data_IF_794574515870
#
_entry.id   IF_794574515870
#
_cell.length_a   1.000
_cell.length_b   1.000
_cell.length_c   1.000
_cell.angle_alpha   90.00
_cell.angle_beta   90.00
_cell.angle_gamma   90.00
#
_symmetry.space_group_name_H-M   'P 1'
#
loop_
_entity.id
_entity.type
_entity.pdbx_description
1 polymer ?
#
# COMPACT_ATOMS: atom_id res chain seq x y z
N UNK A 1 9.37 -1.62 22.47
CA UNK A 1 9.53 -0.02 22.09
C UNK A 1 10.30 0.92 22.84
N UNK A 2 9.83 0.89 24.56
CA UNK A 2 10.05 2.16 25.51
C UNK A 2 11.75 1.95 25.35
N UNK A 3 12.41 0.59 25.67
CA UNK A 3 13.15 0.38 26.40
C UNK A 3 14.31 0.54 24.71
N UNK A 4 13.79 0.50 24.01
CA UNK A 4 14.52 0.76 22.79
C UNK A 4 14.91 2.40 22.53
N UNK A 5 13.71 2.86 22.49
CA UNK A 5 13.33 4.01 22.97
C UNK A 5 14.72 5.15 23.51
N UNK A 6 14.35 4.50 24.58
CA UNK A 6 15.65 5.12 25.70
C UNK A 6 17.01 5.23 25.52
N UNK A 7 17.29 4.02 24.47
CA UNK A 7 18.71 4.02 23.50
C UNK A 7 19.16 4.37 22.80
N UNK A 8 17.96 5.59 22.33
CA UNK A 8 18.14 6.11 20.95
C UNK A 8 18.95 7.62 21.42
N UNK A 9 19.74 7.99 20.34
CA UNK A 9 20.64 9.18 20.19
C UNK A 9 19.93 10.15 20.52
N UNK A 10 19.83 11.73 21.40
CA UNK A 10 19.00 12.85 21.01
C UNK A 10 19.17 13.03 20.04
N UNK A 11 17.85 13.49 19.06
CA UNK A 11 18.10 13.86 17.82
C UNK A 11 17.96 12.43 16.73
N UNK A 12 17.48 11.22 17.35
CA UNK A 12 16.98 10.15 16.60
C UNK A 12 15.44 9.95 16.43
N UNK A 13 14.67 8.93 15.30
CA UNK A 13 13.61 8.55 15.97
C UNK A 13 12.85 7.89 15.33
N UNK A 14 12.10 6.76 15.42
CA UNK A 14 11.59 5.67 14.70
C UNK A 14 11.54 6.31 13.31
N UNK A 15 11.72 5.27 12.39
CA UNK A 15 11.35 5.39 10.99
C UNK A 15 11.34 4.24 10.18
N UNK A 16 10.92 3.82 8.80
CA UNK A 16 11.04 3.37 7.90
C UNK A 16 9.39 2.26 8.64
N UNK A 17 9.43 0.86 8.86
CA UNK A 17 8.56 -0.49 8.99
C UNK A 17 7.98 0.16 10.23
N UNK A 18 9.80 0.05 11.74
CA UNK A 18 8.78 0.79 12.68
C UNK A 18 8.03 2.33 12.90
N UNK A 19 8.34 2.92 11.87
CA UNK A 19 7.64 4.75 11.94
C UNK A 19 6.32 4.46 11.35
N UNK A 20 6.33 3.28 10.13
CA UNK A 20 4.83 3.03 9.55
C UNK A 20 3.79 2.13 10.43
N UNK A 21 4.83 1.02 11.31
CA UNK A 21 3.42 0.58 12.04
C UNK A 21 3.25 1.59 13.61
N UNK A 22 4.15 2.43 14.21
CA UNK A 22 3.46 3.35 15.28
C UNK A 22 2.17 4.01 15.28
N UNK A 23 2.68 4.94 13.23
CA UNK A 23 1.49 5.49 12.64
C UNK A 23 0.12 4.72 12.50
N UNK A 24 -0.09 2.87 12.43
CA UNK A 24 -1.05 2.51 11.70
C UNK A 24 -0.87 2.22 10.34
N UNK A 25 -0.05 2.30 9.65
CA UNK A 25 -0.15 2.58 8.22
C UNK A 25 -0.69 1.38 7.56
N UNK A 26 -0.91 0.51 6.65
CA UNK A 26 -0.80 -0.36 6.02
C UNK A 26 0.17 -1.17 5.57
N UNK A 27 1.09 -1.83 5.78
CA UNK A 27 2.07 -2.68 5.53
C UNK A 27 2.04 -3.53 4.71
N UNK A 28 2.66 -3.98 3.75
CA UNK A 28 2.47 -5.32 2.68
C UNK A 28 3.14 -6.53 3.74
N UNK A 29 3.11 -7.77 3.77
CA UNK A 29 3.00 -8.95 4.48
C UNK A 29 4.97 -8.63 4.43
N UNK A 30 4.95 -8.55 5.77
CA UNK A 30 6.82 -8.40 6.04
C UNK A 30 7.31 -10.01 6.47
N UNK A 31 9.15 -9.80 5.89
CA UNK A 31 9.57 -10.65 6.39
C UNK A 31 9.69 -11.17 8.20
N UNK A 32 9.70 -12.25 8.90
CA UNK A 32 9.58 -12.46 10.26
C UNK A 32 11.63 -11.85 10.41
N UNK A 33 11.47 -11.58 11.75
CA UNK A 33 12.74 -10.77 12.08
C UNK A 33 13.40 -9.83 11.66
N UNK A 34 12.40 -9.46 11.12
CA UNK A 34 13.03 -7.80 11.18
C UNK A 34 13.37 -6.83 12.18
N UNK A 35 14.58 -6.09 12.35
CA UNK A 35 14.72 -5.23 13.29
C UNK A 35 14.22 -4.10 13.14
N UNK A 36 13.87 -3.76 14.46
CA UNK A 36 13.42 -1.75 15.05
C UNK A 36 14.01 -0.71 13.64
N UNK A 37 13.74 -0.26 13.33
CA UNK A 37 14.45 1.08 12.60
C UNK A 37 14.36 2.43 13.38
N UNK A 38 15.33 3.22 13.40
CA UNK A 38 15.49 4.31 13.79
C UNK A 38 16.02 5.06 12.27
N UNK A 39 15.80 6.44 12.49
CA UNK A 39 16.92 7.27 11.83
C UNK A 39 17.91 8.82 12.69
N UNK A 40 18.88 8.80 12.19
CA UNK A 40 19.78 9.81 13.01
C UNK A 40 20.71 10.47 11.95
N UNK A 41 21.12 12.03 12.04
CA UNK A 41 22.01 12.38 11.24
C UNK A 41 23.50 11.98 11.76
N UNK A 42 23.74 11.25 12.73
CA UNK A 42 25.41 10.51 13.29
C UNK A 42 25.86 10.17 12.43
N UNK A 43 27.54 9.60 12.69
CA UNK A 43 27.94 8.94 12.17
C UNK A 43 28.33 7.66 12.83
N UNK A 44 28.01 7.72 14.37
CA UNK A 44 28.20 7.24 15.47
C UNK A 44 26.77 6.03 15.33
N UNK A 45 26.93 4.92 14.81
CA UNK A 45 25.68 3.99 14.35
C UNK A 45 26.34 2.33 15.20
N UNK A 46 25.24 2.75 16.23
CA UNK A 46 25.97 1.59 17.50
C UNK A 46 25.32 0.47 16.51
N UNK A 47 26.24 -0.78 16.45
CA UNK A 47 25.38 -1.89 15.64
C UNK A 47 24.68 -2.84 16.67
N UNK A 48 23.29 -2.99 16.55
CA UNK A 48 22.25 -3.79 17.49
C UNK A 48 21.77 -4.92 16.76
N UNK A 49 21.29 -5.96 17.41
CA UNK A 49 20.84 -7.24 16.16
C UNK A 49 19.25 -6.50 16.10
N UNK A 50 18.56 -5.92 17.91
CA UNK A 50 17.18 -5.51 17.56
C UNK A 50 16.53 -4.20 16.88
N UNK A 51 18.34 -3.16 16.67
CA UNK A 51 18.14 -2.11 16.41
C UNK A 51 18.57 -1.22 14.87
N UNK A 52 18.17 -1.08 14.14
CA UNK A 52 19.12 -0.50 12.71
C UNK A 52 18.74 0.88 12.49
N UNK A 53 20.00 1.36 12.63
CA UNK A 53 20.07 2.51 12.36
C UNK A 53 20.04 3.37 10.90
N UNK A 54 19.10 4.01 10.13
CA UNK A 54 19.51 4.50 8.97
C UNK A 54 20.16 5.94 9.22
N UNK A 55 21.05 6.35 8.28
CA UNK A 55 21.37 7.22 8.51
C UNK A 55 20.60 8.61 7.38
N UNK A 56 20.53 9.13 7.70
CA UNK A 56 19.63 10.72 6.89
C UNK A 56 20.41 12.21 6.85
N UNK A 57 20.17 12.36 5.38
CA UNK A 57 20.96 13.99 5.49
C UNK A 57 19.25 14.88 4.50
N UNK A 58 19.42 16.01 5.29
CA UNK A 58 19.62 16.10 6.70
C UNK A 58 19.34 15.80 7.63
N UNK A 59 19.42 16.09 8.69
CA UNK A 59 19.04 15.86 10.09
C UNK A 59 17.59 15.93 10.53
N UNK A 60 17.31 15.01 10.65
CA UNK A 60 15.23 14.14 10.86
C UNK A 60 14.69 15.19 11.63
N UNK A 61 13.79 15.76 11.32
CA UNK A 61 12.30 16.36 12.07
C UNK A 61 12.10 15.43 12.96
N UNK A 62 12.18 15.58 14.52
CA UNK A 62 11.95 14.34 15.27
C UNK A 62 10.49 14.95 15.87
N UNK A 63 9.38 14.52 16.05
CA UNK A 63 8.11 14.73 16.80
C UNK A 63 7.97 13.34 18.12
N UNK A 64 7.33 13.40 18.60
CA UNK A 64 6.64 12.61 19.66
C UNK A 64 5.18 11.78 18.85
N UNK A 65 5.39 10.58 19.30
CA UNK A 65 3.69 10.10 19.22
C UNK A 65 3.98 8.70 20.23
N UNK A 66 2.84 8.40 20.97
CA UNK A 66 2.42 8.01 22.01
C UNK A 66 4.01 8.03 23.01
N UNK A 67 4.54 9.53 23.43
CA UNK A 67 5.43 9.51 23.76
C UNK A 67 7.10 9.31 23.53
N UNK A 68 6.75 8.47 22.59
CA UNK A 68 7.93 7.51 21.71
C UNK A 68 8.67 8.85 20.68
N UNK A 69 10.17 8.90 20.31
CA UNK A 69 10.38 9.49 19.11
C UNK A 69 10.25 9.17 18.03
N UNK A 70 9.20 9.96 17.04
CA UNK A 70 9.19 9.53 15.41
C UNK A 70 10.04 10.84 14.77
N UNK A 71 10.34 10.30 13.56
CA UNK A 71 10.58 11.52 12.37
C UNK A 71 9.51 11.66 11.48
N UNK A 72 9.30 12.51 10.61
CA UNK A 72 8.05 12.77 10.34
C UNK A 72 7.84 11.74 8.97
N UNK A 73 6.07 12.09 8.76
CA UNK A 73 6.21 10.55 7.61
C UNK A 73 6.43 10.78 6.21
N UNK A 74 6.93 12.22 6.14
CA UNK A 74 7.42 11.89 4.81
C UNK A 74 8.74 11.54 4.67
N UNK A 75 9.55 11.88 5.88
CA UNK A 75 10.80 10.78 5.90
C UNK A 75 11.22 9.29 6.14
N UNK A 76 9.36 9.02 6.81
CA UNK A 76 9.03 7.06 6.71
C UNK A 76 9.13 6.73 5.39
N UNK A 77 8.38 7.67 4.74
CA UNK A 77 7.82 7.08 3.37
C UNK A 77 9.11 7.10 2.65
N UNK A 78 10.80 8.49 2.68
CA UNK A 78 11.30 8.14 1.74
C UNK A 78 12.49 7.34 2.19
N UNK A 79 12.07 6.68 3.52
CA UNK A 79 13.18 5.32 4.11
C UNK A 79 13.04 3.82 3.67
N UNK A 80 11.13 3.96 3.83
CA UNK A 80 10.63 3.01 3.18
C UNK A 80 10.76 2.42 1.58
N UNK A 81 10.86 3.70 0.09
CA UNK A 81 10.85 3.80 -0.97
C UNK A 81 12.22 3.42 -1.54
N UNK A 82 13.42 3.57 -0.16
CA UNK A 82 14.79 3.30 -0.43
C UNK A 82 15.09 1.58 -1.34
N UNK A 83 13.76 0.85 0.60
CA UNK A 83 13.87 -0.91 0.20
C UNK A 83 12.81 -1.49 -0.64
N UNK A 84 11.89 -0.86 -0.27
CA UNK A 84 10.37 -1.71 -0.76
C UNK A 84 10.47 -1.75 -2.30
N UNK A 85 9.51 -2.32 -2.63
CA UNK A 85 8.74 -2.47 -3.97
C UNK A 85 8.30 -1.30 -4.50
N UNK A 86 7.68 -0.73 -5.90
CA UNK A 86 7.05 0.14 -6.24
C UNK A 86 5.56 -0.36 -5.89
N UNK A 87 4.95 -1.22 -5.87
CA UNK A 87 3.83 -1.81 -5.51
C UNK A 87 3.72 -1.32 -3.87
N UNK A 88 4.62 -2.30 -2.91
CA UNK A 88 4.46 -1.56 -1.68
C UNK A 88 4.69 -0.47 -1.10
N UNK A 89 5.41 0.72 -1.74
CA UNK A 89 5.57 1.76 -1.85
C UNK A 89 3.97 2.61 -2.17
N UNK A 90 3.43 2.18 -3.08
CA UNK A 90 1.96 2.77 -3.14
C UNK A 90 1.19 2.52 -2.36
N UNK A 91 0.82 1.37 -1.82
CA UNK A 91 -0.18 0.91 -0.49
C UNK A 91 0.56 1.66 0.69
N UNK A 92 2.02 1.91 0.97
CA UNK A 92 2.16 2.52 2.32
C UNK A 92 1.76 4.14 1.95
N UNK A 93 2.21 4.53 1.11
CA UNK A 93 1.31 6.31 0.39
C UNK A 93 0.65 6.13 0.80
N UNK A 94 -0.79 5.14 -0.10
CA UNK A 94 -2.23 5.41 -0.26
C UNK A 94 -2.95 5.29 1.83
N UNK A 95 -2.02 4.62 2.51
CA UNK A 95 -2.10 4.26 3.67
C UNK A 95 -2.46 5.66 4.08
N UNK A 96 -1.01 6.20 4.37
CA UNK A 96 -0.71 7.75 4.85
C UNK A 96 -1.52 8.92 4.40
N UNK A 97 -2.02 8.61 2.97
CA UNK A 97 -2.80 9.97 2.30
C UNK A 97 -4.24 9.81 3.15
N UNK A 98 -4.80 8.47 2.79
CA UNK A 98 -6.11 8.01 3.80
C UNK A 98 -6.29 8.31 5.08
N UNK A 99 -5.21 8.17 6.12
CA UNK A 99 -5.65 8.73 7.23
C UNK A 99 -4.81 10.13 7.78
N UNK A 100 -4.48 11.15 6.48
CA UNK A 100 -4.17 12.21 6.79
C UNK A 100 -2.89 12.61 7.58
N UNK A 101 -2.21 11.54 7.72
CA UNK A 101 -0.64 11.43 8.09
C UNK A 101 0.49 12.24 7.36
N UNK A 102 -0.30 12.72 5.67
CA UNK A 102 0.65 13.49 4.69
C UNK A 102 -0.67 13.80 3.88
N UNK A 103 -0.53 14.90 3.58
CA UNK A 103 -1.17 15.85 3.37
C UNK A 103 -0.32 16.08 1.20
N UNK A 104 -1.03 16.44 0.79
CA UNK A 104 -0.72 16.57 -0.63
C UNK A 104 0.39 17.55 -0.82
N UNK A 105 -0.06 18.66 -0.12
CA UNK A 105 1.22 19.66 -0.39
C UNK A 105 2.75 18.75 0.64
N UNK A 106 3.14 18.49 1.59
CA UNK A 106 4.00 17.78 1.99
C UNK A 106 4.46 17.00 1.08
N UNK A 107 3.90 15.73 0.47
CA UNK A 107 4.32 14.96 -0.57
C UNK A 107 4.83 15.50 -1.24
N UNK A 108 4.81 16.68 -2.24
CA UNK A 108 4.94 17.42 -3.34
C UNK A 108 5.84 17.88 -2.88
N UNK A 109 6.28 18.61 -1.75
CA UNK A 109 7.57 19.22 -1.36
C UNK A 109 8.74 17.68 -0.89
N UNK A 110 8.30 16.90 -0.42
CA UNK A 110 9.14 15.85 0.00
C UNK A 110 9.34 15.02 -1.89
N UNK A 111 9.10 14.91 -2.70
CA UNK A 111 9.26 14.83 -4.05
C UNK A 111 10.29 15.74 -4.79
N UNK A 112 10.61 16.93 -3.90
CA UNK A 112 11.42 18.02 -4.51
C UNK A 112 13.09 17.21 -4.46
N UNK A 113 12.85 16.63 -2.95
CA UNK A 113 14.25 16.97 -1.93
C UNK A 113 14.92 16.04 -3.01
N UNK A 114 16.38 15.92 -3.32
CA UNK A 114 17.82 15.14 -3.82
C UNK A 114 17.68 13.75 -2.34
N UNK A 115 17.31 13.51 -2.25
CA UNK A 115 17.17 12.28 -0.97
C UNK A 115 17.01 11.00 -1.45
N UNK A 116 17.83 9.78 -0.66
CA UNK A 116 17.31 8.81 -1.24
C UNK A 116 15.84 8.35 -1.26
N UNK A 117 15.38 6.93 -1.95
CA UNK A 117 14.23 6.54 -2.02
C UNK A 117 13.59 7.61 -2.92
N UNK A 118 13.76 8.85 -3.02
CA UNK A 118 13.05 10.07 -4.06
C UNK A 118 12.26 9.53 -5.30
N UNK A 119 12.95 8.70 -6.00
CA UNK A 119 12.99 8.11 -7.36
C UNK A 119 12.15 7.81 -7.60
N UNK A 120 12.03 6.48 -6.34
CA UNK A 120 10.42 5.28 -5.76
C UNK A 120 9.43 6.11 -5.79
N UNK A 121 9.74 7.19 -4.54
CA UNK A 121 8.80 7.81 -4.05
C UNK A 121 7.72 8.93 -5.04
N UNK A 122 8.56 9.05 -5.77
CA UNK A 122 7.70 10.08 -7.17
C UNK A 122 6.93 8.77 -8.43
N UNK A 123 7.40 7.79 -8.20
CA UNK A 123 6.95 7.02 -9.64
C UNK A 123 5.58 6.64 -8.72
N UNK A 124 5.67 5.98 -6.96
CA UNK A 124 4.44 6.05 -6.25
C UNK A 124 3.39 7.12 -6.00
N UNK A 125 3.82 8.21 -6.25
CA UNK A 125 2.95 9.41 -5.70
C UNK A 125 2.31 9.09 -7.61
N UNK A 126 2.52 9.08 -8.84
CA UNK A 126 1.81 9.01 -9.91
C UNK A 126 0.93 8.09 -9.93
N UNK A 127 0.93 6.61 -8.93
CA UNK A 127 -0.26 5.53 -9.05
C UNK A 127 -1.15 5.86 -7.43
N UNK A 128 -0.34 6.45 -6.83
CA UNK A 128 -1.13 6.83 -5.18
C UNK A 128 -2.48 7.08 -5.62
N UNK A 129 -3.35 6.78 -4.62
CA UNK A 129 -4.79 7.27 -4.23
C UNK A 129 -5.27 7.36 -3.22
N UNK A 130 -5.36 8.19 -2.41
CA UNK A 130 -5.84 8.26 -1.09
C UNK A 130 -7.49 7.77 -0.72
N UNK A 131 -8.04 7.40 -1.37
CA UNK A 131 -9.86 7.29 -1.31
C UNK A 131 -9.46 5.55 -1.11
N UNK A 132 -8.56 4.53 -1.04
CA UNK A 132 -8.42 3.33 -0.97
C UNK A 132 -8.47 3.27 0.59
N UNK A 133 -9.56 2.28 0.97
CA UNK A 133 -9.30 2.14 2.70
C UNK A 133 -9.01 1.20 2.65
N UNK A 134 -8.12 -0.01 2.04
CA UNK A 134 -7.79 -0.80 2.50
C UNK A 134 -5.96 -1.47 1.53
N UNK A 135 -5.45 -2.03 1.68
CA UNK A 135 -3.86 -2.62 1.25
C UNK A 135 -4.45 -3.58 -0.09
N UNK A 136 -5.56 -4.21 -0.34
CA UNK A 136 -6.15 -5.18 -1.09
C UNK A 136 -7.11 -4.39 -2.10
N UNK A 137 -7.64 -3.08 -1.92
CA UNK A 137 -8.31 -1.91 -2.72
C UNK A 137 -7.33 -1.39 -3.25
N UNK A 138 -6.10 -0.65 -3.09
CA UNK A 138 -4.96 -0.39 -3.35
C UNK A 138 -4.39 -1.50 -4.52
N UNK A 139 -4.08 -2.63 -4.08
CA UNK A 139 -4.00 -3.81 -5.23
C UNK A 139 -4.84 -3.72 -6.29
N UNK A 140 -5.65 -4.28 -6.00
CA UNK A 140 -7.25 -4.22 -6.89
C UNK A 140 -6.94 -2.97 -8.12
N UNK A 141 -7.02 -1.45 -7.36
CA UNK A 141 -6.89 -0.35 -7.69
C UNK A 141 -5.83 -0.21 -9.33
N UNK A 142 -4.70 -1.05 -8.66
CA UNK A 142 -3.38 -0.92 -9.53
C UNK A 142 -3.36 -2.07 -10.31
N UNK A 143 -3.95 -3.38 -10.24
CA UNK A 143 -3.92 -4.38 -11.10
C UNK A 143 -5.12 -3.83 -12.55
N UNK A 144 -5.98 -3.17 -11.99
CA UNK A 144 -6.69 -2.66 -13.27
C UNK A 144 -5.97 -1.17 -14.06
N UNK A 145 -5.35 -0.55 -13.46
CA UNK A 145 -4.65 0.52 -14.18
C UNK A 145 -3.14 -0.23 -14.99
N UNK A 146 -2.72 -0.83 -14.11
CA UNK A 146 -1.46 -1.96 -15.07
C UNK A 146 -2.29 -2.60 -16.47
N UNK A 147 -3.38 -2.84 -16.47
CA UNK A 147 -4.27 -3.69 -17.51
C UNK A 147 -5.19 -2.38 -18.38
N UNK A 148 -4.41 -1.33 -18.23
CA UNK A 148 -5.25 -0.33 -19.03
C UNK A 148 -6.80 -0.32 -18.57
N UNK A 149 -7.19 -0.42 -17.37
CA UNK A 149 -8.86 -0.55 -17.20
C UNK A 149 -8.97 0.83 -16.43
N UNK A 150 -9.39 2.00 -16.78
CA UNK A 150 -9.45 3.39 -15.98
C UNK A 150 -10.53 2.73 -14.69
N UNK A 151 -10.69 3.09 -13.74
CA UNK A 151 -11.13 3.24 -12.53
C UNK A 151 -11.36 3.99 -11.55
N UNK A 152 -12.21 4.47 -10.95
CA UNK A 152 -12.78 5.18 -10.17
C UNK A 152 -12.75 5.09 -8.75
N UNK A 153 -11.76 5.05 -7.72
CA UNK A 153 -11.95 4.52 -6.40
C UNK A 153 -13.48 5.20 -5.45
N UNK A 154 -13.74 4.70 -4.82
CA UNK A 154 -14.92 4.77 -3.83
C UNK A 154 -16.10 5.48 -4.23
N UNK A 155 -16.58 4.72 -5.65
CA UNK A 155 -17.49 5.56 -6.32
C UNK A 155 -18.51 5.27 -5.76
N UNK A 156 -19.35 6.52 -5.57
CA UNK A 156 -21.14 6.57 -4.68
C UNK A 156 -22.14 6.57 -5.76
N UNK A 157 -22.92 5.20 -5.82
CA UNK A 157 -23.79 5.06 -7.01
C UNK A 157 -25.21 5.67 -5.95
N UNK A 158 -25.75 6.45 -7.38
CA UNK A 158 -26.40 7.69 -6.59
C UNK A 158 -27.77 7.11 -7.48
N UNK A 159 -29.21 7.13 -6.69
CA UNK A 159 -30.24 6.76 -8.13
C UNK A 159 -31.19 8.20 -7.23
N UNK A 160 -31.60 9.07 -8.33
CA UNK A 160 -32.43 10.28 -7.78
C UNK A 160 -32.30 11.00 -6.60
N UNK A 161 -31.13 10.94 -6.38
CA UNK A 161 -29.85 11.82 -5.78
C UNK A 161 -29.50 11.02 -4.31
N UNK A 162 -30.34 9.89 -4.00
CA UNK A 162 -30.17 9.29 -2.80
C UNK A 162 -29.03 8.43 -3.25
N UNK A 163 -28.23 7.73 -2.42
CA UNK A 163 -27.28 6.47 -1.92
C UNK A 163 -27.62 5.54 -1.89
N UNK A 164 -27.30 5.03 -2.98
CA UNK A 164 -27.58 3.41 -3.00
C UNK A 164 -26.85 2.62 -2.09
N UNK A 165 -25.54 2.54 -2.69
CA UNK A 165 -23.91 1.81 -2.73
C UNK A 165 -22.96 3.13 -2.74
N UNK A 166 -21.76 2.52 -2.37
CA UNK A 166 -20.37 2.84 -2.40
C UNK A 166 -19.35 1.81 -2.63
N UNK A 167 -18.86 1.32 -3.87
CA UNK A 167 -18.38 0.58 -4.49
C UNK A 167 -16.55 1.11 -4.31
N UNK A 168 -15.51 -0.16 -3.66
CA UNK A 168 -14.25 0.05 -4.43
C UNK A 168 -14.04 0.57 -5.40
N UNK A 169 -14.00 0.34 -6.45
CA UNK A 169 -13.74 0.59 -7.80
C UNK A 169 -14.89 0.75 -9.30
N UNK A 170 -15.23 1.58 -9.12
CA UNK A 170 -15.97 1.74 -10.64
C UNK A 170 -15.34 1.42 -11.79
N UNK A 171 -15.79 0.56 -12.84
CA UNK A 171 -15.02 0.59 -14.20
C UNK A 171 -15.81 1.51 -14.70
N UNK A 172 -14.71 2.89 -15.56
CA UNK A 172 -15.26 4.15 -15.63
C UNK A 172 -16.16 3.53 -16.75
N UNK A 173 -17.18 4.61 -17.24
CA UNK A 173 -17.67 4.09 -18.21
C UNK A 173 -18.74 3.18 -18.48
N UNK A 174 -18.90 2.28 -17.09
CA UNK A 174 -19.65 1.55 -17.28
C UNK A 174 -20.41 1.22 -16.42
N UNK A 175 -21.48 0.07 -15.86
CA UNK A 175 -22.81 0.26 -14.54
C UNK A 175 -21.48 -0.94 -14.37
N UNK A 176 -20.56 -1.24 -13.67
CA UNK A 176 -19.48 -2.23 -13.22
C UNK A 176 -18.84 -1.21 -11.70
N UNK A 177 -19.13 -2.61 -10.67
CA UNK A 177 -18.76 -1.95 -9.49
C UNK A 177 -17.44 -3.43 -8.96
N UNK A 178 -16.29 -3.32 -9.24
CA UNK A 178 -15.33 -4.06 -8.78
C UNK A 178 -14.62 -3.86 -7.23
N UNK A 179 -15.06 -4.95 -6.69
CA UNK A 179 -15.10 -4.33 -5.25
C UNK A 179 -13.74 -5.59 -4.38
N UNK A 180 -12.71 -5.32 -2.81
CA UNK A 180 -11.86 -6.32 -2.59
C UNK A 180 -13.32 -7.14 -1.31
N UNK A 181 -13.62 -8.28 -1.75
CA UNK A 181 -14.42 -9.40 -0.87
C UNK A 181 -13.09 -9.65 0.19
N UNK A 182 -12.53 -8.94 1.66
CA UNK A 182 -11.80 -9.61 2.62
C UNK A 182 -12.65 -11.05 2.98
N UNK A 183 -11.26 -11.72 3.46
CA UNK A 183 -11.59 -12.75 4.24
C UNK A 183 -11.54 -12.46 5.48
N UNK A 184 -12.91 -11.60 5.97
CA UNK A 184 -13.38 -11.55 7.66
C UNK A 184 -14.60 -12.67 7.82
N UNK A 185 -13.94 -13.28 8.67
CA UNK A 185 -15.05 -14.22 9.57
C UNK A 185 -17.10 -13.02 8.89
N UNK A 186 -17.68 -13.56 8.49
CA UNK A 186 -18.64 -12.45 8.23
C UNK A 186 -19.79 -13.17 9.10
N UNK A 187 -19.92 -12.45 9.71
CA UNK A 187 -21.09 -12.86 10.54
C UNK A 187 -22.44 -12.72 9.77
N UNK A 188 -23.69 -13.91 10.51
CA UNK A 188 -25.06 -13.87 10.18
C UNK A 188 -25.70 -12.82 9.62
N UNK A 189 -25.71 -11.63 10.51
CA UNK A 189 -25.86 -10.40 10.17
C UNK A 189 -25.30 -9.71 8.49
N UNK A 190 -24.10 -9.38 8.51
CA UNK A 190 -22.80 -9.12 8.05
C UNK A 190 -23.59 -9.76 6.50
N UNK A 191 -23.33 -11.01 6.42
CA UNK A 191 -24.20 -12.00 5.33
C UNK A 191 -25.60 -11.07 4.64
N UNK A 192 -26.26 -11.08 5.27
CA UNK A 192 -28.05 -10.63 5.45
C UNK A 192 -27.64 -9.04 4.86
N UNK A 193 -26.38 -8.20 5.41
CA UNK A 193 -26.84 -6.53 4.83
C UNK A 193 -26.00 -6.71 3.18
N UNK A 194 -25.44 -7.39 3.17
CA UNK A 194 -24.42 -7.89 1.57
C UNK A 194 -25.34 -8.22 0.87
N UNK A 195 -26.12 -9.45 1.08
CA UNK A 195 -27.29 -9.89 0.23
C UNK A 195 -28.34 -8.70 -0.21
N UNK A 196 -28.52 -7.96 1.01
CA UNK A 196 -29.56 -7.05 0.75
C UNK A 196 -29.29 -5.68 0.10
N UNK A 197 -27.48 -5.04 -0.47
CA UNK A 197 -27.08 -4.24 -0.86
C UNK A 197 -26.79 -4.68 -2.48
N UNK A 198 -26.49 -5.86 -2.49
CA UNK A 198 -26.01 -6.81 -3.72
C UNK A 198 -27.75 -6.77 -4.63
N UNK A 199 -28.66 -6.81 -3.78
CA UNK A 199 -30.28 -6.06 -4.68
C UNK A 199 -30.39 -5.20 -5.01
N UNK A 200 -30.03 -4.11 -4.05
CA UNK A 200 -30.06 -2.61 -4.12
C UNK A 200 -29.23 -2.45 -5.37
N UNK A 201 -28.05 -2.73 -5.19
CA UNK A 201 -27.44 -2.34 -6.92
C UNK A 201 -27.88 -3.19 -7.93
N UNK A 202 -28.01 -4.41 -8.04
CA UNK A 202 -29.21 -4.93 -8.70
C UNK A 202 -29.81 -4.10 -9.82
N UNK A 203 -31.30 -3.83 -9.00
CA UNK A 203 -32.35 -3.44 -9.17
C UNK A 203 -32.01 -1.91 -9.87
N UNK A 204 -31.01 -0.94 -9.43
CA UNK A 204 -30.45 -0.10 -10.54
C UNK A 204 -29.73 -0.43 -12.18
N UNK A 205 -29.55 -1.42 -12.13
CA UNK A 205 -29.11 -2.14 -13.70
C UNK A 205 -27.50 -1.64 -13.33
N UNK A 206 -26.90 -1.98 -12.35
CA UNK A 206 -25.55 -2.14 -12.05
C UNK A 206 -25.04 -3.41 -11.55
N UNK A 207 -24.19 -4.10 -11.73
CA UNK A 207 -23.16 -4.73 -11.29
C UNK A 207 -22.19 -5.12 -10.50
N UNK A 208 -22.16 -5.87 -9.38
CA UNK A 208 -21.33 -5.62 -8.64
C UNK A 208 -20.65 -7.00 -8.53
N UNK A 209 -19.26 -7.12 -8.31
CA UNK A 209 -18.08 -8.39 -8.37
C UNK A 209 -17.50 -8.08 -7.59
N UNK A 210 -16.75 -9.06 -6.24
CA UNK A 210 -15.87 -9.41 -5.65
C UNK A 210 -15.24 -9.93 -5.79
N UNK A 211 -13.98 -9.97 -5.01
CA UNK A 211 -12.77 -10.42 -5.80
C UNK A 211 -11.68 -10.17 -3.99
N UNK A 212 -11.46 -11.41 -3.71
CA UNK A 212 -10.58 -12.38 -2.61
C UNK A 212 -8.66 -11.62 -3.45
N UNK A 213 -8.35 -12.00 -2.31
CA UNK A 213 -6.87 -11.76 -1.91
C UNK A 213 -6.21 -13.07 -2.76
N UNK A 214 -6.41 -13.96 -2.72
CA UNK A 214 -6.05 -15.35 -3.47
C UNK A 214 -6.41 -14.90 -5.00
N UNK A 215 -7.37 -14.01 -5.59
CA UNK A 215 -7.88 -14.32 -7.12
C UNK A 215 -6.75 -12.81 -7.67
N UNK A 216 -6.96 -11.55 -6.43
CA UNK A 216 -5.97 -10.34 -7.04
C UNK A 216 -4.40 -10.66 -7.02
N UNK A 217 -3.82 -11.77 -5.98
CA UNK A 217 -2.47 -11.99 -5.91
C UNK A 217 -2.14 -13.73 -6.97
N UNK A 218 -2.99 -14.58 -7.45
CA UNK A 218 -2.68 -15.76 -7.63
C UNK A 218 -3.53 -16.01 -9.21
N UNK A 219 -4.77 -15.44 -9.64
CA UNK A 219 -5.68 -15.45 -10.45
C UNK A 219 -6.09 -14.13 -11.19
N UNK A 220 -4.94 -13.03 -11.02
CA UNK A 220 -5.61 -11.81 -11.91
C UNK A 220 -6.43 -11.78 -13.33
N UNK A 221 -6.06 -12.62 -13.91
CA UNK A 221 -6.74 -13.32 -15.35
C UNK A 221 -8.06 -13.54 -15.34
N UNK A 222 -8.73 -13.82 -14.03
CA UNK A 222 -10.08 -13.67 -14.20
C UNK A 222 -10.83 -12.51 -13.88
N UNK A 223 -9.80 -10.95 -13.07
CA UNK A 223 -10.60 -9.83 -13.21
C UNK A 223 -10.27 -9.48 -13.83
N UNK A 224 -9.22 -9.42 -14.84
CA UNK A 224 -9.01 -8.82 -16.28
C UNK A 224 -10.08 -9.28 -17.52
N UNK A 225 -10.39 -10.41 -17.41
CA UNK A 225 -11.66 -10.93 -18.26
C UNK A 225 -12.99 -10.67 -17.70
N UNK A 226 -13.28 -10.09 -17.04
CA UNK A 226 -14.74 -9.93 -16.00
C UNK A 226 -14.41 -8.07 -16.15
N UNK A 227 -13.76 -7.35 -16.36
CA UNK A 227 -13.44 -6.30 -17.05
C UNK A 227 -13.34 -6.20 -18.29
N UNK A 228 -12.54 -7.03 -18.83
CA UNK A 228 -13.00 -6.69 -21.06
C UNK A 228 -13.89 -6.97 -21.23
N UNK A 229 -15.09 -8.03 -20.51
CA UNK A 229 -15.85 -8.48 -20.78
C UNK A 229 -17.06 -7.36 -20.74
N UNK A 230 -17.03 -6.55 -19.80
CA UNK A 230 -17.59 -5.22 -18.93
C UNK A 230 -17.49 -4.04 -19.94
N UNK A 231 -16.28 -3.76 -20.63
CA UNK A 231 -15.70 -2.94 -21.58
C UNK A 231 -16.29 -3.25 -23.07
N UNK A 232 -16.47 -4.19 -23.15
CA UNK A 232 -17.06 -5.16 -24.39
C UNK A 232 -15.78 -5.39 -25.45
N UNK A 233 -14.18 -5.48 -25.02
CA UNK A 233 -13.36 -4.96 -25.65
C UNK A 233 -12.76 -6.92 -25.41
N UNK A 234 -12.01 -7.21 -26.65
CA UNK A 234 -11.16 -8.51 -26.39
C UNK A 234 -10.26 -8.65 -25.35
N UNK A 235 -10.59 -10.10 -24.36
CA UNK A 235 -9.14 -10.43 -23.81
C UNK A 235 -7.73 -11.03 -23.99
N UNK A 236 -7.19 -9.91 -23.55
CA UNK A 236 -5.69 -10.15 -23.94
C UNK A 236 -5.13 -10.28 -22.50
N UNK A 237 -4.74 -10.84 -22.19
CA UNK A 237 -3.71 -11.70 -21.17
C UNK A 237 -2.35 -11.31 -20.91
N UNK A 238 -1.89 -10.77 -22.04
CA UNK A 238 -0.53 -9.88 -21.89
C UNK A 238 -0.59 -8.75 -20.75
N UNK A 239 -1.71 -7.90 -21.58
CA UNK A 239 -1.76 -6.69 -20.17
C UNK A 239 -1.70 -7.02 -18.82
N UNK A 240 -1.64 -8.00 -18.40
CA UNK A 240 -1.10 -8.58 -17.07
C UNK A 240 0.51 -8.62 -16.48
N UNK A 241 1.45 -8.66 -18.06
CA UNK A 241 2.69 -8.21 -17.82
C UNK A 241 3.21 -7.11 -16.43
N UNK A 242 2.58 -5.64 -17.11
CA UNK A 242 2.99 -4.63 -16.18
C UNK A 242 2.18 -4.89 -14.52
N UNK A 243 1.25 -6.10 -14.51
CA UNK A 243 0.53 -6.40 -13.03
C UNK A 243 1.87 -7.14 -12.74
N UNK A 244 2.54 -7.87 -13.15
CA UNK A 244 3.68 -8.91 -12.79
C UNK A 244 4.88 -8.67 -12.69
N UNK A 245 4.98 -7.35 -12.98
CA UNK A 245 6.16 -7.38 -12.71
C UNK A 245 6.24 -5.88 -11.90
N UNK A 246 5.41 -5.59 -11.17
CA UNK A 246 4.79 -4.75 -10.18
C UNK A 246 4.76 -5.83 -9.34
N UNK A 247 4.56 -6.90 -9.08
CA UNK A 247 3.93 -8.05 -7.63
C UNK A 247 5.81 -8.66 -7.51
N UNK A 248 6.09 -8.52 -8.30
CA UNK A 248 7.54 -9.12 -8.81
C UNK A 248 8.70 -8.83 -7.53
N UNK A 249 8.60 -7.88 -7.23
CA UNK A 249 9.53 -6.86 -6.91
C UNK A 249 8.72 -6.45 -5.25
N UNK A 250 7.58 -6.95 -5.02
CA UNK A 250 6.79 -6.83 -3.63
C UNK A 250 6.58 -7.62 -2.61
N UNK A 251 6.48 -7.32 -1.57
CA UNK A 251 6.29 -7.93 -0.43
C UNK A 251 5.21 -9.26 0.11
N UNK A 252 4.14 -8.55 -1.08
CA UNK A 252 2.57 -9.89 -1.17
C UNK A 252 3.38 -11.05 -1.72
N UNK A 253 4.82 -11.25 -2.21
CA UNK A 253 5.24 -12.36 -3.09
C UNK A 253 6.41 -12.71 -1.88
N UNK A 254 6.44 -14.33 -1.58
CA UNK A 254 7.53 -14.97 -1.24
C UNK A 254 8.92 -14.02 -1.70
N UNK A 255 9.45 -14.33 -2.98
CA UNK A 255 10.50 -13.31 -3.98
C UNK A 255 10.47 -12.07 -3.60
N UNK A 256 9.59 -10.96 -3.19
CA UNK A 256 9.31 -9.70 -2.93
C UNK A 256 9.79 -9.80 -1.34
N UNK A 257 9.64 -10.55 -0.45
CA UNK A 257 10.06 -10.35 0.47
C UNK A 257 11.30 -11.20 1.12
N UNK A 258 12.54 -11.91 0.12
CA UNK A 258 13.54 -12.23 -0.06
C UNK A 258 14.33 -10.86 -0.68
N UNK A 259 13.79 -10.18 -1.47
CA UNK A 259 14.79 -9.15 -2.14
C UNK A 259 14.68 -7.71 -0.88
N UNK A 260 13.59 -7.62 -0.08
CA UNK A 260 13.26 -6.31 1.07
C UNK A 260 14.68 -6.82 2.23
N UNK A 261 15.03 -8.02 2.61
CA UNK A 261 15.70 -8.49 3.09
C UNK A 261 17.30 -8.15 2.73
N UNK A 262 17.49 -8.74 1.53
CA UNK A 262 18.80 -8.55 0.54
C UNK A 262 19.42 -6.73 0.36
N UNK A 263 17.62 -5.99 0.33
CA UNK A 263 17.92 -4.48 -0.20
C UNK A 263 18.34 -4.07 1.31
N UNK A 264 17.99 -4.64 2.52
CA UNK A 264 18.15 -4.16 4.28
C UNK A 264 19.70 -4.69 4.66
N UNK A 265 20.16 -5.99 3.60
CA UNK A 265 21.93 -6.53 3.91
C UNK A 265 21.03 -7.56 5.26
N UNK A 266 19.92 -7.91 5.55
CA UNK A 266 19.22 -8.56 6.23
C UNK A 266 19.14 -10.32 5.49
N UNK A 267 19.78 -10.34 4.52
CA UNK A 267 19.47 -12.01 3.40
C UNK A 267 20.68 -12.84 4.29
N UNK A 268 20.20 -14.34 3.93
CA UNK A 268 21.35 -15.31 4.05
C UNK A 268 22.49 -15.39 3.42
N UNK A 269 23.65 -15.12 3.36
CA UNK A 269 25.00 -14.79 2.46
C UNK A 269 24.33 -16.23 2.26
N UNK A 270 24.53 -17.30 2.27
CA UNK A 270 24.34 -18.09 1.75
C UNK A 270 23.20 -19.27 0.79
N UNK A 271 22.13 -17.87 0.56
CA UNK A 271 20.71 -18.27 -0.06
C UNK A 271 20.92 -17.56 -1.07
N UNK A 272 22.24 -17.08 -2.20
CA UNK A 272 22.61 -16.94 -3.57
C UNK A 272 22.16 -17.79 -4.24
N UNK A 273 21.53 -17.62 -5.36
CA UNK A 273 21.38 -18.96 -6.10
C UNK A 273 22.22 -18.59 -6.94
#
# INVERSE_FOLDING_TARGET
MHALASQLHRGAGFTHVTGAQMRGWWLPPLPTGLPEFAAQNSRNRPRRPELRIIRTTPEPEISRLRGLPIVASTDILLALARHFGLLDVVVVLDSALHLGDVTPSQLADALTARRFGVRRLRLAATLADGRSESPYETLLRLLHVACDVAVVPQHELREDGRLVARGDLWILGTNALHEYDGVGHRSRDQHRSDLRRDRDIGATGWVRRGYTDLEVLRRPVDILRDADRTLGRDHDPSRLDAWYDLLRGSCFTAAGRQRLLARLGLGDPMAAP
#
